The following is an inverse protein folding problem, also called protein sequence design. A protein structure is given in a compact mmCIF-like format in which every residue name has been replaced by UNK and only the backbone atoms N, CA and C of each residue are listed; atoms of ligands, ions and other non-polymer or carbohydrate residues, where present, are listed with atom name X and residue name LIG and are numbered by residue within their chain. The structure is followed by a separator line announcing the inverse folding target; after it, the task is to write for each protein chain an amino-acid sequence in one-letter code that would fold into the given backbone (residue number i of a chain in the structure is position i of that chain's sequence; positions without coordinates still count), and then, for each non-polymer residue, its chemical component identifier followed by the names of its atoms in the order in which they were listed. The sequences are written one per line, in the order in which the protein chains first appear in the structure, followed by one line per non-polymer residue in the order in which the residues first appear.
data_IF_405032704093
#
_entry.id   IF_405032704093
#
_cell.length_a   1.000
_cell.length_b   1.000
_cell.length_c   1.000
_cell.angle_alpha   90.00
_cell.angle_beta   90.00
_cell.angle_gamma   90.00
#
_symmetry.space_group_name_H-M   'P 1'
#
loop_
_entity.id
_entity.type
_entity.pdbx_description
1 polymer ?
#
# COMPACT_ATOMS: atom_id res chain seq x y z
N UNK A 1 8.70 -10.64 -34.41
CA UNK A 1 9.45 -10.72 -33.26
C UNK A 1 9.18 -9.49 -32.05
N UNK A 2 9.88 -8.42 -32.31
CA UNK A 2 9.84 -7.22 -31.27
C UNK A 2 8.44 -6.99 -30.75
N UNK A 3 7.37 -7.10 -31.67
CA UNK A 3 6.03 -6.83 -31.34
C UNK A 3 5.89 -8.11 -30.14
N UNK A 4 5.60 -8.90 -30.35
CA UNK A 4 5.35 -10.42 -29.27
C UNK A 4 6.07 -9.98 -27.95
N UNK A 5 7.36 -9.55 -27.70
CA UNK A 5 8.27 -9.53 -26.97
C UNK A 5 7.27 -8.09 -26.19
N UNK A 6 7.28 -6.87 -27.02
CA UNK A 6 6.16 -5.87 -26.10
C UNK A 6 4.93 -5.93 -25.75
N UNK A 7 3.94 -6.95 -26.41
CA UNK A 7 2.72 -7.49 -25.96
C UNK A 7 2.70 -8.08 -24.41
N UNK A 8 4.21 -9.09 -24.37
CA UNK A 8 4.24 -10.18 -23.63
C UNK A 8 4.75 -9.05 -22.35
N UNK A 9 5.56 -8.35 -22.48
CA UNK A 9 5.96 -7.29 -20.85
C UNK A 9 4.53 -6.82 -20.71
N UNK A 10 3.83 -6.13 -21.63
CA UNK A 10 2.26 -5.40 -21.71
C UNK A 10 1.74 -6.28 -20.74
N UNK A 11 1.51 -7.69 -21.27
CA UNK A 11 0.32 -8.26 -19.95
C UNK A 11 0.94 -8.85 -18.50
N UNK A 12 2.32 -9.33 -18.87
CA UNK A 12 3.77 -9.12 -17.51
C UNK A 12 3.06 -7.87 -16.36
N UNK A 13 3.18 -6.49 -17.24
CA UNK A 13 3.21 -5.10 -16.57
C UNK A 13 1.52 -5.14 -15.64
N UNK A 14 0.62 -5.56 -17.01
CA UNK A 14 -0.98 -5.65 -16.66
C UNK A 14 -1.04 -6.54 -14.93
N UNK A 15 -1.16 -7.91 -15.14
CA UNK A 15 -1.05 -8.60 -14.00
C UNK A 15 -0.40 -8.16 -12.76
N UNK A 16 0.81 -7.37 -13.06
CA UNK A 16 1.49 -6.95 -11.57
C UNK A 16 0.83 -5.77 -10.90
N UNK A 17 0.19 -4.93 -11.98
CA UNK A 17 -0.18 -3.92 -11.48
C UNK A 17 -2.12 -4.40 -10.91
N UNK A 18 -2.28 -5.38 -11.47
CA UNK A 18 -3.93 -5.69 -10.80
C UNK A 18 -3.20 -6.66 -9.25
N UNK A 19 -1.97 -6.93 -8.99
CA UNK A 19 -1.41 -7.28 -7.74
C UNK A 19 -1.58 -6.87 -6.48
N UNK A 20 -0.83 -5.59 -7.33
CA UNK A 20 -0.36 -4.32 -6.50
C UNK A 20 -1.56 -4.07 -5.54
N UNK A 21 -2.62 -3.61 -6.42
CA UNK A 21 -4.02 -2.77 -5.97
C UNK A 21 -5.01 -3.77 -5.24
N UNK A 22 -4.74 -5.29 -5.61
CA UNK A 22 -4.77 -6.08 -4.64
C UNK A 22 -4.58 -5.90 -3.45
N UNK A 23 -3.41 -5.97 -2.97
CA UNK A 23 -2.34 -5.61 -2.17
C UNK A 23 -2.77 -4.28 -1.58
N UNK A 24 -2.86 -3.59 -2.08
CA UNK A 24 -3.20 -2.02 -1.24
C UNK A 24 -4.52 -1.89 -0.65
N UNK A 25 -5.11 -2.84 -1.76
CA UNK A 25 -6.77 -2.78 -0.81
C UNK A 25 -6.95 -3.66 0.52
N UNK A 26 -5.92 -4.57 0.46
CA UNK A 26 -6.01 -4.92 1.96
C UNK A 26 -5.32 -4.35 2.84
N UNK A 27 -4.14 -3.89 2.40
CA UNK A 27 -2.86 -2.87 3.37
C UNK A 27 -4.04 -1.42 3.96
N UNK A 28 -5.22 -1.31 2.99
CA UNK A 28 -6.53 0.37 3.21
C UNK A 28 -7.08 -0.43 4.41
N UNK A 29 -7.69 -1.33 4.22
CA UNK A 29 -8.88 -2.40 4.88
C UNK A 29 -7.87 -2.31 6.83
N UNK A 30 -6.42 -2.94 6.38
CA UNK A 30 -5.48 -3.17 7.21
C UNK A 30 -5.32 -1.75 8.16
N UNK A 31 -5.45 -0.29 7.50
CA UNK A 31 -4.11 0.73 8.08
C UNK A 31 -6.18 1.22 8.53
N UNK A 32 -7.37 0.84 8.47
CA UNK A 32 -8.18 1.65 8.93
C UNK A 32 -8.13 0.59 10.32
N UNK A 33 -8.15 -0.70 10.22
CA UNK A 33 -8.34 -1.25 11.69
C UNK A 33 -7.10 -0.94 12.67
N UNK A 34 -5.64 -0.66 12.12
CA UNK A 34 -5.03 -0.45 13.00
C UNK A 34 -5.04 1.47 13.88
N UNK A 35 -5.61 1.74 12.76
CA UNK A 35 -6.19 3.44 12.69
C UNK A 35 -7.33 3.85 14.35
N UNK A 36 -8.07 2.49 14.31
CA UNK A 36 -8.90 2.96 14.96
C UNK A 36 -9.02 2.03 16.12
N UNK A 37 -7.86 1.12 16.20
CA UNK A 37 -6.85 0.48 17.46
C UNK A 37 -6.11 1.56 18.00
N UNK A 38 -5.34 2.44 17.22
CA UNK A 38 -4.81 3.11 18.09
C UNK A 38 -5.33 4.20 18.35
N UNK A 39 -6.86 5.23 18.13
CA UNK A 39 -7.33 5.86 18.74
C UNK A 39 -8.16 5.11 19.55
N UNK A 40 -8.85 3.91 19.84
CA UNK A 40 -9.32 3.55 20.96
C UNK A 40 -8.64 3.22 22.13
N UNK A 41 -6.76 2.86 22.26
CA UNK A 41 -5.67 2.97 22.92
C UNK A 41 -5.13 4.39 23.58
N UNK A 42 -5.35 5.50 22.38
CA UNK A 42 -5.19 6.92 22.95
C UNK A 42 -5.82 6.86 23.70
N UNK A 43 -7.44 7.14 23.52
CA UNK A 43 -8.84 7.06 24.78
C UNK A 43 -8.28 6.43 25.93
N UNK A 44 -8.46 4.98 26.29
CA UNK A 44 -7.92 4.67 27.25
C UNK A 44 -6.63 5.00 27.95
N UNK A 45 -5.65 4.93 27.03
CA UNK A 45 -4.66 6.02 28.23
C UNK A 45 -4.82 7.12 28.96
N UNK A 46 -5.42 8.15 28.00
CA UNK A 46 -5.91 9.28 28.57
C UNK A 46 -6.86 9.41 29.42
N UNK A 47 -7.64 8.39 29.88
CA UNK A 47 -8.69 8.20 30.76
C UNK A 47 -8.31 7.37 32.05
N UNK A 48 -7.40 6.58 31.79
CA UNK A 48 -6.69 5.56 32.83
C UNK A 48 -5.21 6.01 33.52
N UNK A 49 -4.98 7.03 32.58
CA UNK A 49 -3.39 7.82 33.06
C UNK A 49 -2.24 6.85 33.58
N UNK A 50 -2.71 5.34 33.13
CA UNK A 50 -1.50 3.97 33.69
C UNK A 50 0.09 3.94 32.44
N UNK A 51 0.69 3.88 33.16
CA UNK A 51 1.81 3.57 32.56
C UNK A 51 1.31 2.01 31.58
N UNK A 52 0.70 1.36 31.73
CA UNK A 52 0.74 0.15 31.18
C UNK A 52 -0.33 0.88 29.76
N UNK A 53 -1.93 1.86 30.07
CA UNK A 53 -2.35 2.08 28.64
C UNK A 53 -1.51 3.11 28.22
N UNK A 54 -0.09 3.58 28.69
CA UNK A 54 0.19 4.32 27.94
C UNK A 54 0.94 3.79 26.99
N UNK A 55 1.70 2.22 27.19
CA UNK A 55 2.54 1.56 26.88
C UNK A 55 1.57 1.16 25.66
N UNK A 56 0.30 0.48 25.62
CA UNK A 56 -0.30 0.35 24.52
C UNK A 56 -0.64 0.85 23.34
N UNK A 57 -0.95 1.62 24.05
CA UNK A 57 -0.99 3.82 22.91
C UNK A 57 0.14 3.41 21.91
N UNK A 58 1.42 3.23 22.62
CA UNK A 58 2.65 3.20 21.88
C UNK A 58 2.39 2.53 20.83
N UNK A 59 2.58 1.10 21.53
CA UNK A 59 2.43 -0.04 20.31
C UNK A 59 1.50 0.06 19.46
N UNK A 60 0.53 0.36 19.24
CA UNK A 60 -1.10 0.54 18.73
C UNK A 60 -0.72 1.66 17.93
N UNK A 61 0.02 2.81 18.20
CA UNK A 61 0.32 4.05 16.95
C UNK A 61 1.40 3.11 15.92
N UNK A 62 2.41 2.30 16.74
CA UNK A 62 3.48 2.05 15.67
C UNK A 62 2.77 1.12 14.70
N UNK A 63 1.86 0.15 15.43
CA UNK A 63 1.48 -0.70 14.07
C UNK A 63 0.30 0.87 12.91
N UNK A 64 -0.21 1.23 13.53
CA UNK A 64 -1.15 2.00 12.59
C UNK A 64 0.51 3.28 11.59
N UNK A 65 1.37 3.33 12.66
CA UNK A 65 2.62 4.12 11.14
C UNK A 65 3.00 3.22 10.25
N UNK A 66 3.02 2.01 11.06
CA UNK A 66 4.02 1.14 10.09
C UNK A 66 3.16 0.16 8.67
N UNK A 67 1.91 0.31 9.00
CA UNK A 67 0.74 -0.31 7.82
C UNK A 67 0.67 1.13 7.27
N UNK A 68 0.67 2.41 7.28
CA UNK A 68 0.93 3.63 6.83
C UNK A 68 1.93 3.92 5.99
N UNK A 69 3.15 3.62 6.23
CA UNK A 69 4.70 3.12 5.69
C UNK A 69 4.31 2.14 4.34
N UNK A 70 3.66 1.32 5.14
CA UNK A 70 3.45 0.16 3.97
C UNK A 70 2.43 0.00 2.88
N UNK A 71 1.59 0.91 2.91
CA UNK A 71 0.78 1.32 2.36
C UNK A 71 1.20 2.64 0.90
N UNK A 72 1.80 4.04 1.40
CA UNK A 72 2.91 4.47 0.46
C UNK A 72 3.56 3.83 0.05
N UNK A 73 4.20 2.49 0.29
CA UNK A 73 5.05 1.75 -0.54
C UNK A 73 4.84 1.07 -1.65
N UNK A 74 3.27 0.93 -1.28
CA UNK A 74 2.50 -0.10 -2.27
C UNK A 74 1.82 1.43 -3.84
N UNK A 75 1.53 2.32 -3.25
CA UNK A 75 1.22 3.90 -3.75
C UNK A 75 2.27 3.78 -4.68
N UNK A 76 3.57 4.18 -4.23
CA UNK A 76 4.59 4.25 -5.19
C UNK A 76 5.24 3.17 -6.19
N UNK A 77 4.67 1.77 -5.64
CA UNK A 77 5.37 0.67 -6.64
C UNK A 77 4.30 0.87 -7.93
N UNK A 78 3.01 0.84 -7.26
CA UNK A 78 1.40 1.30 -8.45
C UNK A 78 1.89 2.42 -9.57
N UNK A 79 2.32 3.31 -8.98
CA UNK A 79 2.70 4.81 -9.84
C UNK A 79 3.61 3.96 -10.92
N UNK A 80 4.74 3.53 -10.39
CA UNK A 80 5.96 3.48 -11.22
C UNK A 80 5.45 2.31 -12.40
N UNK A 81 4.92 1.46 -11.86
CA UNK A 81 3.92 0.03 -12.43
C UNK A 81 3.39 0.92 -13.87
N UNK A 82 2.68 1.74 -13.34
CA UNK A 82 1.62 2.78 -14.51
C UNK A 82 2.50 2.90 -15.41
N UNK A 83 4.03 4.12 -14.95
CA UNK A 83 4.33 4.73 -15.76
C UNK A 83 5.26 3.70 -16.72
N UNK A 84 5.78 2.64 -16.32
CA UNK A 84 5.84 1.53 -17.48
C UNK A 84 5.34 1.15 -18.31
N UNK A 85 3.73 0.78 -17.70
CA UNK A 85 3.30 0.31 -18.63
C UNK A 85 2.25 1.22 -20.28
N UNK A 86 2.14 2.50 -19.44
CA UNK A 86 2.46 4.08 -20.17
C UNK A 86 3.50 4.05 -21.43
N UNK A 87 5.02 3.80 -21.33
CA UNK A 87 6.06 3.81 -21.95
C UNK A 87 5.99 2.53 -22.68
N UNK A 88 5.11 1.38 -22.56
CA UNK A 88 5.81 0.21 -22.95
C UNK A 88 4.18 0.78 -24.03
N UNK A 89 2.83 0.76 -23.58
CA UNK A 89 1.95 1.36 -24.97
C UNK A 89 2.54 2.45 -26.03
N UNK A 90 3.18 3.30 -25.70
CA UNK A 90 3.56 3.99 -26.67
C UNK A 90 4.40 3.67 -27.81
N UNK A 91 5.59 2.69 -27.22
CA UNK A 91 5.94 1.68 -28.08
C UNK A 91 5.59 1.01 -29.11
N UNK A 92 4.47 0.96 -28.61
CA UNK A 92 3.53 0.23 -29.84
C UNK A 92 2.84 1.22 -30.08
N UNK A 93 2.24 1.92 -29.78
CA UNK A 93 1.43 3.41 -30.69
C UNK A 93 2.74 3.83 -31.75
N UNK A 94 4.04 4.24 -31.31
CA UNK A 94 4.90 5.09 -32.31
C UNK A 94 4.98 4.11 -33.33
N UNK A 95 5.05 2.73 -33.57
CA UNK A 95 5.38 1.64 -34.41
C UNK A 95 4.89 1.41 -35.59
#
# INVERSE_FOLDING_TARGET
MKSKLLERRLIETGQRLKRLRADLQVAEEQLSHFSEEADDARIRSLVSETPLAGHEHREASKHEESMRRHRELLLKEIARVEDLQNQLLDQMASR
#
